data_IF_898210651940
#
_entry.id   IF_898210651940
#
_cell.length_a   1.000
_cell.length_b   1.000
_cell.length_c   1.000
_cell.angle_alpha   90.00
_cell.angle_beta   90.00
_cell.angle_gamma   90.00
#
_symmetry.space_group_name_H-M   'P 1'
#
loop_
_entity.id
_entity.type
_entity.pdbx_description
1 polymer ?
#
# COMPACT_ATOMS: atom_id res chain seq x y z
N UNK A 1 47.33 58.00 77.43
CA UNK A 1 46.68 56.40 77.29
C UNK A 1 46.39 56.42 75.77
N UNK A 2 47.14 55.77 75.00
CA UNK A 2 47.02 55.44 73.56
C UNK A 2 46.14 54.04 73.20
N UNK A 3 44.93 54.08 72.76
CA UNK A 3 44.13 53.23 72.13
C UNK A 3 45.18 52.19 71.31
N UNK A 4 44.56 50.74 71.73
CA UNK A 4 45.22 49.55 70.89
C UNK A 4 44.62 49.38 69.00
N UNK A 5 45.36 50.25 68.79
CA UNK A 5 45.22 50.25 66.97
C UNK A 5 45.76 48.93 66.08
N UNK A 6 47.06 48.48 66.58
CA UNK A 6 48.30 47.17 65.96
C UNK A 6 47.16 46.30 66.39
N UNK A 7 46.20 45.91 66.72
CA UNK A 7 45.77 44.27 66.98
C UNK A 7 44.54 44.66 65.65
N UNK A 8 43.66 45.50 65.41
CA UNK A 8 43.09 46.07 64.03
C UNK A 8 43.08 45.51 62.81
N UNK A 9 44.45 46.32 62.69
CA UNK A 9 45.10 46.23 61.42
C UNK A 9 45.34 45.04 61.03
N UNK A 10 45.42 43.72 61.84
CA UNK A 10 46.39 42.92 61.99
C UNK A 10 45.17 41.73 61.46
N UNK A 11 43.45 41.84 62.33
CA UNK A 11 42.76 41.13 61.97
C UNK A 11 42.17 41.55 60.61
N UNK A 12 42.12 42.50 60.26
CA UNK A 12 41.40 43.32 59.03
C UNK A 12 42.68 42.79 57.74
N UNK A 13 43.47 42.21 58.05
CA UNK A 13 44.64 41.96 56.76
C UNK A 13 44.32 40.29 56.59
N UNK A 14 43.79 39.85 57.54
CA UNK A 14 43.18 38.33 57.89
C UNK A 14 42.15 38.01 56.90
N UNK A 15 41.43 39.11 57.35
CA UNK A 15 39.92 38.76 56.68
C UNK A 15 40.07 39.33 55.40
N UNK A 16 40.41 39.99 54.99
CA UNK A 16 40.80 40.37 53.36
C UNK A 16 41.55 39.20 52.56
N UNK A 17 42.48 38.53 53.32
CA UNK A 17 43.35 37.57 52.87
C UNK A 17 42.36 36.17 52.56
N UNK A 18 41.62 35.83 53.67
CA UNK A 18 40.48 34.89 53.78
C UNK A 18 39.13 35.09 52.15
N UNK A 19 38.77 36.27 52.50
CA UNK A 19 38.01 37.26 51.31
C UNK A 19 38.21 36.97 49.74
N UNK A 20 39.84 37.29 49.77
CA UNK A 20 40.62 37.03 48.43
C UNK A 20 40.91 35.35 48.11
N UNK A 21 40.91 34.27 49.16
CA UNK A 21 40.99 33.12 48.90
C UNK A 21 39.38 32.66 48.61
N UNK A 22 38.52 33.01 49.52
CA UNK A 22 37.38 32.27 48.91
C UNK A 22 36.82 32.77 47.71
N UNK A 23 36.88 34.12 47.43
CA UNK A 23 36.60 34.26 46.17
C UNK A 23 37.65 33.92 45.02
N UNK A 24 38.46 33.43 45.44
CA UNK A 24 39.57 32.60 44.09
C UNK A 24 38.77 31.43 44.15
N UNK A 25 38.64 30.89 45.41
CA UNK A 25 38.37 29.34 45.33
C UNK A 25 36.49 29.19 44.61
N UNK A 26 35.94 30.30 45.08
CA UNK A 26 34.38 30.26 44.30
C UNK A 26 34.69 30.83 42.81
N UNK A 27 35.59 31.48 42.09
CA UNK A 27 35.73 31.96 40.67
C UNK A 27 36.24 30.16 40.09
N UNK A 28 36.84 28.97 40.98
CA UNK A 28 37.44 28.36 40.36
C UNK A 28 36.53 27.39 40.44
N UNK A 29 35.69 27.07 41.08
CA UNK A 29 33.98 26.37 40.85
C UNK A 29 33.65 26.85 39.67
N UNK A 30 33.48 27.88 39.84
CA UNK A 30 32.49 28.54 38.06
C UNK A 30 32.91 28.20 36.93
N UNK A 31 34.49 28.15 37.10
CA UNK A 31 35.52 27.82 36.22
C UNK A 31 35.14 26.15 36.15
N UNK A 32 35.76 25.25 36.85
CA UNK A 32 35.15 23.98 36.79
C UNK A 32 33.54 23.93 36.11
N UNK A 33 32.84 24.10 36.80
CA UNK A 33 31.49 24.43 36.28
C UNK A 33 30.95 24.74 35.29
N UNK A 34 31.35 25.68 34.60
CA UNK A 34 31.70 26.00 33.03
C UNK A 34 32.14 25.32 32.13
N UNK A 35 33.42 24.55 32.34
CA UNK A 35 33.66 23.60 31.50
C UNK A 35 32.99 22.34 31.45
N UNK A 36 32.67 21.92 32.81
CA UNK A 36 31.81 20.64 32.55
C UNK A 36 30.33 20.62 31.97
N UNK A 37 29.95 22.11 32.00
CA UNK A 37 29.12 21.93 30.90
C UNK A 37 28.97 22.02 29.58
N UNK A 38 30.11 22.82 29.25
CA UNK A 38 30.25 22.74 27.88
C UNK A 38 30.82 21.33 27.54
N UNK A 39 31.62 20.56 28.38
CA UNK A 39 31.65 19.33 27.93
C UNK A 39 30.32 18.13 27.71
N UNK A 40 29.64 18.46 28.56
CA UNK A 40 28.13 17.63 29.00
C UNK A 40 27.16 18.22 27.43
N UNK A 41 27.25 19.81 26.88
CA UNK A 41 26.83 20.03 25.77
C UNK A 41 27.41 19.31 24.82
N UNK A 42 28.60 19.42 25.09
CA UNK A 42 29.45 19.05 23.04
C UNK A 42 28.92 17.26 22.79
N UNK A 43 29.22 16.63 24.48
CA UNK A 43 28.74 15.13 24.23
C UNK A 43 27.47 14.94 23.85
N UNK A 44 26.25 15.75 24.32
CA UNK A 44 25.21 15.76 24.38
C UNK A 44 24.75 16.04 22.89
N UNK A 45 25.60 17.03 22.07
CA UNK A 45 25.04 17.53 20.54
C UNK A 45 25.78 16.19 19.69
N UNK A 46 26.76 15.67 20.30
CA UNK A 46 27.35 14.77 19.02
C UNK A 46 26.60 13.52 19.35
N UNK A 47 25.86 13.04 20.27
CA UNK A 47 25.13 11.87 20.79
C UNK A 47 23.41 12.57 19.51
N UNK A 48 23.29 13.20 19.61
CA UNK A 48 22.05 13.80 19.38
C UNK A 48 22.45 13.97 17.52
N UNK A 49 23.38 14.34 16.95
CA UNK A 49 23.84 14.84 15.44
C UNK A 49 24.28 12.61 14.97
N UNK A 50 24.81 11.89 16.11
CA UNK A 50 25.30 10.58 15.72
C UNK A 50 23.35 9.62 15.35
N UNK A 51 22.71 9.92 16.34
CA UNK A 51 20.86 9.82 16.89
C UNK A 51 20.48 9.88 15.51
N UNK A 52 20.68 11.17 15.04
CA UNK A 52 19.47 11.55 13.86
C UNK A 52 20.22 10.87 12.41
N UNK A 53 21.65 10.94 12.49
CA UNK A 53 22.18 10.12 11.28
C UNK A 53 21.98 8.43 11.14
N UNK A 54 21.49 7.81 12.18
CA UNK A 54 21.45 6.50 12.32
C UNK A 54 20.49 6.36 12.04
N UNK A 55 19.35 7.70 12.45
CA UNK A 55 17.89 7.65 12.09
C UNK A 55 17.58 7.22 10.57
N UNK A 56 18.28 8.77 9.98
CA UNK A 56 18.35 8.91 8.85
C UNK A 56 18.83 7.35 7.43
N UNK A 57 19.57 6.60 7.86
CA UNK A 57 20.09 5.92 7.38
C UNK A 57 18.90 4.33 7.79
N UNK A 58 18.80 4.81 8.50
CA UNK A 58 17.81 3.36 8.50
C UNK A 58 16.29 3.59 7.95
N UNK A 59 16.01 4.89 7.54
CA UNK A 59 14.77 5.49 6.88
C UNK A 59 14.97 5.51 5.44
N UNK A 60 16.33 6.16 4.89
CA UNK A 60 16.97 5.49 3.76
C UNK A 60 17.36 4.18 3.37
N UNK A 61 17.13 3.33 4.12
CA UNK A 61 16.98 1.62 4.27
C UNK A 61 15.71 1.32 3.72
N UNK A 62 14.35 1.52 4.15
CA UNK A 62 12.98 1.69 4.20
C UNK A 62 12.72 2.25 2.60
N UNK A 63 13.05 3.06 1.86
CA UNK A 63 13.12 3.42 0.55
C UNK A 63 13.87 2.90 -0.30
N UNK A 64 15.12 2.81 -0.09
CA UNK A 64 15.61 1.79 -1.00
C UNK A 64 14.96 0.48 -0.81
N UNK A 65 14.97 -0.29 0.37
CA UNK A 65 13.47 -1.59 -0.18
C UNK A 65 12.20 -1.38 -1.09
N UNK A 66 11.78 -0.04 -0.58
CA UNK A 66 10.73 0.33 -1.97
C UNK A 66 11.27 0.27 -2.79
N UNK A 67 11.96 1.01 -3.35
CA UNK A 67 12.18 1.36 -5.09
C UNK A 67 12.89 -0.48 -5.62
N UNK A 68 13.73 -0.90 -4.85
CA UNK A 68 13.93 -2.37 -5.35
C UNK A 68 12.68 -3.30 -5.29
N UNK A 69 12.11 -3.08 -4.62
CA UNK A 69 10.46 -3.97 -4.79
C UNK A 69 9.65 -3.64 -6.57
N UNK A 70 9.80 -2.19 -6.54
CA UNK A 70 9.38 -1.62 -7.83
C UNK A 70 9.93 -2.32 -8.44
N UNK A 71 11.52 -2.05 -8.48
CA UNK A 71 12.35 -2.76 -10.20
C UNK A 71 12.05 -4.12 -9.65
N UNK A 72 12.68 -5.09 -8.96
CA UNK A 72 12.46 -6.50 -9.01
C UNK A 72 11.50 -7.02 -8.07
N UNK A 73 10.25 -7.40 -8.25
CA UNK A 73 9.15 -8.01 -8.05
C UNK A 73 9.07 -9.63 -7.16
N UNK A 74 10.62 -9.89 -7.55
CA UNK A 74 11.09 -10.85 -7.11
C UNK A 74 10.95 -11.21 -5.40
N UNK A 75 11.83 -9.95 -5.43
CA UNK A 75 11.91 -9.56 -3.63
C UNK A 75 10.46 -9.96 -2.82
N UNK A 76 8.93 -9.63 -3.26
CA UNK A 76 8.12 -10.52 -2.36
C UNK A 76 7.77 -12.07 -3.05
N UNK A 77 8.43 -12.37 -3.40
CA UNK A 77 8.34 -14.22 -3.62
C UNK A 77 8.15 -14.77 -2.01
N UNK A 78 9.46 -14.31 -1.60
CA UNK A 78 9.48 -14.85 -0.08
C UNK A 78 8.97 -14.68 0.77
N UNK A 79 8.71 -15.23 1.90
CA UNK A 79 8.19 -14.87 2.98
C UNK A 79 8.71 -13.82 4.22
N UNK A 80 10.69 -13.58 3.67
CA UNK A 80 11.60 -13.02 4.27
C UNK A 80 12.64 -12.11 3.18
N UNK A 81 12.62 -11.52 3.19
CA UNK A 81 14.10 -10.68 2.12
C UNK A 81 14.81 -10.00 2.56
N UNK A 82 15.80 -10.04 3.00
CA UNK A 82 17.23 -9.24 3.55
C UNK A 82 18.26 -8.54 2.89
N UNK A 83 18.17 -6.98 2.66
CA UNK A 83 19.50 -6.38 1.35
C UNK A 83 20.31 -5.35 2.85
N UNK A 84 21.36 -5.26 2.44
CA UNK A 84 22.23 -4.51 2.91
C UNK A 84 22.79 -3.30 2.30
N UNK A 85 22.60 -1.86 3.04
CA UNK A 85 22.71 -0.92 2.31
C UNK A 85 24.24 -0.13 3.12
N UNK A 86 25.15 -0.02 2.84
CA UNK A 86 26.36 0.89 3.37
C UNK A 86 26.57 2.07 2.90
N UNK A 87 27.03 2.90 3.91
CA UNK A 87 27.31 4.03 3.38
C UNK A 87 28.55 4.54 4.12
N UNK A 88 29.74 4.91 2.61
CA UNK A 88 31.08 5.11 2.79
C UNK A 88 31.40 6.57 2.36
N UNK A 89 30.95 7.40 3.19
CA UNK A 89 31.54 9.24 3.10
C UNK A 89 32.61 9.28 4.09
N UNK A 90 33.82 10.28 4.01
CA UNK A 90 35.10 10.33 4.58
C UNK A 90 34.34 11.10 6.20
N UNK A 91 33.20 11.20 6.39
CA UNK A 91 32.84 11.91 7.60
C UNK A 91 31.12 10.79 8.00
N UNK A 92 31.09 9.86 7.43
CA UNK A 92 29.65 9.15 7.39
C UNK A 92 30.04 7.93 7.28
N UNK A 93 29.92 6.64 7.83
CA UNK A 93 30.43 5.31 7.96
C UNK A 93 29.35 5.01 8.69
N UNK A 94 28.77 4.11 7.99
CA UNK A 94 27.10 2.99 8.81
C UNK A 94 26.29 1.90 7.73
N UNK A 95 25.80 1.43 8.57
CA UNK A 95 25.52 0.09 7.86
C UNK A 95 23.89 0.18 7.95
N UNK A 96 23.22 -0.74 7.06
CA UNK A 96 21.95 -0.80 7.24
C UNK A 96 21.13 -2.30 7.25
N UNK A 97 20.69 -3.00 7.67
CA UNK A 97 20.25 -3.92 7.21
C UNK A 97 18.68 -3.86 7.36
N UNK A 98 18.32 -4.06 6.45
CA UNK A 98 16.69 -4.55 5.80
C UNK A 98 16.12 -5.52 5.61
N UNK A 99 14.94 -5.57 6.09
CA UNK A 99 14.03 -7.19 6.18
C UNK A 99 12.92 -6.60 6.08
N UNK A 100 12.53 -7.23 4.30
CA UNK A 100 11.09 -6.76 4.28
C UNK A 100 10.30 -8.44 4.76
N UNK A 101 9.39 -8.60 5.01
CA UNK A 101 8.48 -9.46 5.64
C UNK A 101 7.18 -9.75 4.86
N UNK A 102 6.81 -10.50 4.23
CA UNK A 102 5.32 -10.77 3.57
C UNK A 102 5.18 -12.18 3.54
N UNK A 103 4.24 -12.25 5.60
CA UNK A 103 4.30 -13.91 5.98
C UNK A 103 2.81 -14.86 5.12
N UNK A 104 2.19 -13.92 4.62
CA UNK A 104 0.76 -14.17 3.97
C UNK A 104 0.11 -13.55 2.95
N UNK A 105 0.90 -13.38 2.00
CA UNK A 105 0.48 -12.70 0.66
C UNK A 105 -1.27 -12.49 0.42
N UNK A 106 -1.02 -11.47 2.12
CA UNK A 106 -1.98 -10.53 2.53
C UNK A 106 -2.69 -9.37 1.88
N UNK A 107 -1.58 -8.67 1.25
CA UNK A 107 -1.67 -6.52 1.02
C UNK A 107 -0.78 -6.44 1.85
N UNK A 108 -0.10 -6.71 2.56
CA UNK A 108 0.53 -6.13 3.63
C UNK A 108 1.99 -6.77 3.88
N UNK A 109 3.33 -5.32 3.41
CA UNK A 109 4.34 -6.21 3.84
C UNK A 109 4.38 -4.99 4.84
N UNK A 110 5.36 -5.63 5.44
CA UNK A 110 6.49 -4.69 6.77
C UNK A 110 8.10 -4.87 6.21
N UNK A 111 8.40 -3.58 6.38
CA UNK A 111 9.75 -2.85 5.96
C UNK A 111 10.23 -2.85 7.29
N UNK A 112 11.69 -3.37 7.82
CA UNK A 112 12.18 -3.20 9.25
C UNK A 112 13.69 -2.70 8.45
N UNK A 113 14.18 -1.69 9.25
CA UNK A 113 15.59 -1.51 8.84
C UNK A 113 16.26 -0.95 9.87
N UNK A 114 17.71 -1.67 10.34
CA UNK A 114 18.18 -1.17 11.27
C UNK A 114 19.50 -0.47 10.98
N UNK A 115 19.93 0.83 10.90
CA UNK A 115 20.68 1.63 10.46
C UNK A 115 21.66 1.51 11.84
N UNK A 116 22.92 1.61 11.84
CA UNK A 116 24.24 1.87 12.52
C UNK A 116 25.29 2.55 12.31
N UNK A 117 25.34 3.47 12.87
CA UNK A 117 26.70 4.29 12.71
C UNK A 117 28.26 3.85 13.00
N UNK A 118 29.03 4.04 12.70
CA UNK A 118 30.57 3.45 12.95
C UNK A 118 30.93 4.06 14.78
N UNK A 119 30.24 5.37 14.98
CA UNK A 119 30.45 5.68 16.54
C UNK A 119 29.44 4.75 16.95
N UNK A 120 28.60 3.86 16.86
CA UNK A 120 27.75 3.07 17.81
C UNK A 120 26.33 3.49 17.80
N UNK A 121 26.07 4.46 17.74
CA UNK A 121 24.66 4.71 17.59
C UNK A 121 23.96 4.01 16.76
N UNK A 122 23.01 3.33 17.01
CA UNK A 122 21.90 2.47 16.09
C UNK A 122 20.21 2.70 16.31
N UNK A 123 19.13 2.32 15.38
CA UNK A 123 18.29 3.35 15.55
C UNK A 123 17.30 2.14 14.49
N UNK A 124 16.12 1.82 14.91
CA UNK A 124 15.48 0.59 14.02
C UNK A 124 14.02 1.55 13.61
N UNK A 125 14.31 1.54 12.27
CA UNK A 125 12.78 1.78 11.61
C UNK A 125 11.86 0.98 11.11
N UNK A 126 10.04 0.77 11.15
CA UNK A 126 9.48 -0.37 10.91
C UNK A 126 8.31 0.02 9.71
N UNK A 127 8.29 0.18 8.78
CA UNK A 127 7.38 0.57 7.64
C UNK A 127 6.08 -0.51 7.30
N UNK A 128 5.11 0.20 7.37
CA UNK A 128 4.12 -1.02 6.98
C UNK A 128 3.49 -0.57 5.73
N UNK A 129 3.32 -1.36 4.42
CA UNK A 129 3.35 -0.72 3.01
C UNK A 129 2.02 -1.86 2.80
N UNK A 130 1.46 -1.06 1.57
CA UNK A 130 0.58 -2.06 0.74
C UNK A 130 1.48 -2.85 -0.66
N UNK A 131 0.62 -4.20 -0.55
CA UNK A 131 1.37 -4.63 -1.64
C UNK A 131 -0.69 -5.28 -2.47
N UNK A 132 -0.54 -5.85 -3.80
CA UNK A 132 -1.23 -6.38 -4.06
C UNK A 132 -1.40 -7.99 -3.33
N UNK A 133 -2.24 -8.30 -2.96
CA UNK A 133 -2.26 -9.33 -2.00
C UNK A 133 -2.57 -10.59 -2.90
N UNK A 134 -2.25 -12.19 -2.64
CA UNK A 134 -2.66 -12.80 -3.56
C UNK A 134 -4.45 -12.50 -4.66
N UNK A 135 -5.22 -12.01 -3.78
CA UNK A 135 -6.44 -11.66 -4.34
C UNK A 135 -7.30 -10.84 -3.69
N UNK A 136 -7.70 -9.87 -3.59
CA UNK A 136 -8.79 -8.74 -3.02
C UNK A 136 -9.55 -8.61 -3.60
N UNK A 137 -11.24 -8.33 -3.19
CA UNK A 137 -12.23 -7.78 -3.28
C UNK A 137 -12.18 -6.90 -2.00
N UNK A 138 -12.44 -5.13 -2.76
CA UNK A 138 -12.62 -4.00 -2.29
C UNK A 138 -13.85 -3.06 -2.48
N UNK A 139 -14.91 -3.22 -1.51
CA UNK A 139 -16.36 -3.03 -1.77
C UNK A 139 -16.75 -2.41 -0.36
N UNK A 140 -17.85 -1.96 -0.23
CA UNK A 140 -18.71 -1.25 1.08
C UNK A 140 -19.31 -2.91 1.40
N UNK A 141 -20.02 -3.30 0.17
CA UNK A 141 -20.88 -4.12 0.53
C UNK A 141 -20.83 -5.39 -0.88
N UNK A 142 -20.50 -6.51 -0.62
CA UNK A 142 -20.43 -7.82 -1.22
C UNK A 142 -21.80 -8.57 -1.47
N UNK A 143 -22.43 -9.06 -2.50
CA UNK A 143 -23.51 -9.70 -2.45
C UNK A 143 -23.66 -10.80 -3.43
N UNK A 144 -24.12 -11.86 -3.50
CA UNK A 144 -24.21 -13.03 -4.26
C UNK A 144 -25.48 -13.34 -4.38
N UNK A 145 -26.00 -13.37 -5.49
CA UNK A 145 -27.23 -13.27 -6.57
C UNK A 145 -28.33 -12.19 -6.30
N UNK A 146 -27.75 -11.01 -6.03
CA UNK A 146 -28.97 -9.85 -5.72
C UNK A 146 -30.10 -9.84 -6.86
N UNK A 147 -31.22 -9.57 -7.10
CA UNK A 147 -31.69 -8.73 -8.04
C UNK A 147 -31.34 -8.10 -8.55
N UNK A 148 -30.85 -7.96 -10.29
CA UNK A 148 -29.91 -7.14 -10.88
C UNK A 148 -31.00 -7.04 -12.44
N UNK A 149 -31.56 -5.48 -12.68
CA UNK A 149 -31.99 -5.50 -13.66
C UNK A 149 -30.84 -5.43 -15.18
N UNK A 150 -30.80 -6.87 -15.32
CA UNK A 150 -29.72 -6.70 -16.47
C UNK A 150 -30.09 -6.21 -17.74
N UNK A 151 -31.85 -6.33 -18.04
CA UNK A 151 -32.56 -5.56 -19.32
C UNK A 151 -31.81 -4.22 -19.25
N UNK A 152 -32.53 -3.21 -18.28
CA UNK A 152 -31.82 -2.16 -18.26
C UNK A 152 -30.40 -1.89 -18.44
N UNK A 153 -29.81 -2.49 -18.01
CA UNK A 153 -28.41 -2.15 -17.84
C UNK A 153 -27.91 -2.40 -19.42
N UNK A 154 -28.31 -3.80 -19.86
CA UNK A 154 -28.32 -3.72 -21.79
C UNK A 154 -28.76 -2.79 -22.64
N UNK A 155 -29.69 -2.33 -22.28
CA UNK A 155 -30.60 -1.26 -22.91
C UNK A 155 -30.16 0.27 -22.71
N UNK A 156 -29.04 0.22 -21.67
CA UNK A 156 -28.46 1.29 -21.47
C UNK A 156 -27.19 1.58 -22.22
N UNK A 157 -26.39 0.43 -22.47
CA UNK A 157 -25.47 0.65 -23.40
C UNK A 157 -25.98 -0.08 -25.18
N UNK A 158 -27.02 0.43 -24.92
CA UNK A 158 -27.47 0.16 -26.77
C UNK A 158 -27.68 -1.23 -27.37
N UNK A 159 -27.28 -2.57 -26.07
CA UNK A 159 -27.60 -3.84 -26.41
C UNK A 159 -28.98 -3.90 -26.68
N UNK A 160 -29.21 -4.75 -27.67
CA UNK A 160 -30.87 -5.77 -27.56
C UNK A 160 -30.85 -6.63 -26.71
N UNK A 161 -32.07 -6.80 -25.85
CA UNK A 161 -32.52 -7.75 -24.86
C UNK A 161 -32.36 -9.10 -25.38
N UNK A 162 -31.67 -10.33 -25.24
CA UNK A 162 -31.60 -11.59 -24.93
C UNK A 162 -32.42 -12.35 -23.88
N UNK A 163 -33.90 -12.20 -24.23
CA UNK A 163 -35.08 -12.37 -23.19
C UNK A 163 -34.46 -12.50 -21.58
N UNK A 164 -36.06 -11.89 -20.62
CA UNK A 164 -35.30 -12.03 -19.47
C UNK A 164 -35.18 -13.29 -18.27
N UNK A 165 -33.77 -13.06 -18.03
CA UNK A 165 -33.46 -14.36 -17.48
C UNK A 165 -33.82 -14.99 -16.34
N UNK A 166 -33.43 -16.19 -15.99
CA UNK A 166 -34.70 -17.31 -14.96
C UNK A 166 -33.78 -16.67 -13.99
N UNK A 167 -34.39 -16.27 -12.16
CA UNK A 167 -33.57 -16.48 -11.22
C UNK A 167 -32.42 -16.90 -10.93
N UNK A 168 -31.54 -16.34 -10.79
CA UNK A 168 -29.67 -16.80 -10.42
C UNK A 168 -29.74 -17.61 -9.10
N UNK A 169 -29.09 -18.53 -9.21
CA UNK A 169 -28.56 -19.42 -7.91
C UNK A 169 -27.81 -20.59 -7.85
N UNK A 170 -26.93 -19.79 -8.71
CA UNK A 170 -25.27 -20.45 -8.45
C UNK A 170 -24.89 -20.05 -7.23
N UNK A 171 -23.62 -21.20 -6.72
CA UNK A 171 -22.73 -20.99 -5.53
C UNK A 171 -21.64 -20.01 -5.83
N UNK A 172 -21.04 -19.73 -4.44
CA UNK A 172 -19.62 -19.09 -4.37
C UNK A 172 -18.83 -20.18 -3.66
N UNK A 173 -17.83 -20.50 -4.78
CA UNK A 173 -16.73 -21.25 -4.04
C UNK A 173 -15.12 -20.27 -3.89
N UNK A 174 -14.90 -20.33 -2.88
CA UNK A 174 -13.43 -19.18 -2.06
C UNK A 174 -12.47 -20.20 -2.18
N UNK A 175 -11.05 -19.97 -3.15
CA UNK A 175 -10.22 -20.51 -2.42
C UNK A 175 -9.62 -20.11 -1.10
N UNK A 176 -9.48 -21.03 0.02
CA UNK A 176 -8.75 -20.78 0.94
C UNK A 176 -7.78 -19.68 1.24
N UNK A 177 -6.83 -19.37 0.29
CA UNK A 177 -6.03 -18.43 0.32
C UNK A 177 -6.89 -17.04 0.31
N UNK A 178 -8.08 -16.86 -0.35
CA UNK A 178 -8.99 -16.06 -0.53
C UNK A 178 -10.02 -15.37 0.52
N UNK A 179 -9.76 -16.88 1.29
CA UNK A 179 -11.26 -16.49 2.24
C UNK A 179 -11.06 -15.45 3.10
N UNK A 180 -9.47 -14.59 3.43
CA UNK A 180 -9.74 -13.54 4.22
C UNK A 180 -10.26 -12.02 3.87
N UNK A 181 -10.49 -12.05 2.86
CA UNK A 181 -10.99 -11.04 2.32
C UNK A 181 -12.51 -11.43 2.26
N UNK A 182 -12.94 -12.46 2.23
CA UNK A 182 -14.74 -13.28 2.20
C UNK A 182 -15.44 -13.59 3.73
N UNK A 183 -14.51 -13.91 4.50
CA UNK A 183 -14.98 -14.60 5.13
C UNK A 183 -16.19 -14.59 6.24
N UNK A 184 -16.91 -13.73 5.72
CA UNK A 184 -18.31 -13.85 6.58
C UNK A 184 -19.25 -14.05 5.46
N UNK A 185 -19.06 -14.43 3.88
CA UNK A 185 -19.56 -15.35 3.32
C UNK A 185 -19.44 -16.87 3.57
N UNK A 186 -18.92 -17.57 4.11
CA UNK A 186 -18.16 -19.06 4.59
C UNK A 186 -19.84 -19.16 5.58
N UNK A 187 -20.44 -18.31 6.17
CA UNK A 187 -21.04 -18.38 7.44
C UNK A 187 -22.99 -18.43 7.13
N UNK A 188 -23.20 -18.80 5.44
CA UNK A 188 -24.06 -18.81 4.90
C UNK A 188 -25.10 -17.37 4.93
N UNK A 189 -24.65 -16.28 4.50
CA UNK A 189 -25.28 -14.74 4.77
C UNK A 189 -24.94 -14.66 2.81
N UNK A 190 -25.90 -14.60 2.57
CA UNK A 190 -25.77 -13.73 0.75
C UNK A 190 -25.30 -12.51 0.57
N UNK A 191 -24.87 -11.51 1.77
CA UNK A 191 -24.32 -10.30 1.75
C UNK A 191 -23.68 -10.13 2.78
N UNK A 192 -22.75 -9.27 2.76
CA UNK A 192 -22.48 -8.90 4.31
C UNK A 192 -21.83 -7.03 4.52
N UNK A 193 -21.95 -6.86 5.39
CA UNK A 193 -21.60 -5.49 5.46
C UNK A 193 -20.64 -5.26 6.39
N UNK A 194 -19.37 -4.17 6.11
CA UNK A 194 -18.94 -3.90 7.24
C UNK A 194 -17.04 -3.79 6.03
N UNK A 195 -16.28 -2.64 6.74
CA UNK A 195 -14.85 -2.32 6.69
C UNK A 195 -13.99 -3.70 6.33
N UNK A 196 -13.77 -3.79 5.66
CA UNK A 196 -12.27 -4.53 5.10
C UNK A 196 -11.86 -5.15 5.90
N UNK A 197 -11.16 -6.77 5.54
CA UNK A 197 -10.07 -7.33 5.94
C UNK A 197 -8.42 -6.33 5.86
N UNK A 198 -8.74 -5.22 6.04
CA UNK A 198 -7.45 -4.32 6.17
C UNK A 198 -6.30 -4.27 5.49
N UNK A 199 -6.19 -4.64 4.40
CA UNK A 199 -4.61 -4.76 3.55
C UNK A 199 -4.73 -4.04 2.46
N UNK A 200 -5.44 -3.93 1.22
CA UNK A 200 -5.41 -3.34 0.07
C UNK A 200 -5.97 -2.27 -0.19
N UNK A 201 -5.67 -1.06 0.44
CA UNK A 201 -6.97 0.33 -0.12
C UNK A 201 -6.23 1.37 -1.32
N UNK A 202 -7.24 1.06 -2.87
CA UNK A 202 -6.78 1.73 -3.65
C UNK A 202 -6.88 3.10 -3.19
N UNK A 203 -5.88 3.41 -3.80
CA UNK A 203 -5.77 5.59 -3.73
C UNK A 203 -7.00 6.14 -3.87
N UNK A 204 -7.76 6.56 -2.96
CA UNK A 204 -9.16 7.30 -2.96
C UNK A 204 -10.27 6.94 -4.52
N UNK A 205 -11.05 7.83 -4.89
CA UNK A 205 -11.72 8.14 -5.79
C UNK A 205 -10.89 7.63 -6.84
N UNK A 206 -11.22 7.14 -8.22
CA UNK A 206 -10.41 7.21 -9.77
C UNK A 206 -10.11 8.46 -9.99
N UNK A 207 -9.14 8.62 -10.32
CA UNK A 207 -7.88 10.13 -10.90
C UNK A 207 -8.02 9.63 -12.39
N UNK A 208 -9.63 10.23 -12.87
CA UNK A 208 -9.97 9.93 -14.02
C UNK A 208 -8.74 11.25 -14.88
N UNK A 209 -8.47 12.45 -14.38
CA UNK A 209 -7.84 13.24 -14.82
C UNK A 209 -5.81 12.59 -15.22
N UNK A 210 -5.48 11.55 -14.20
CA UNK A 210 -4.69 11.11 -14.20
C UNK A 210 -4.82 10.29 -15.93
N UNK A 211 -5.80 9.72 -15.86
CA UNK A 211 -5.86 8.92 -16.87
C UNK A 211 -5.85 9.64 -18.21
N UNK A 212 -6.66 10.54 -18.09
CA UNK A 212 -6.77 11.08 -19.48
C UNK A 212 -5.69 12.27 -19.72
N UNK A 213 -4.75 12.33 -18.69
CA UNK A 213 -3.50 13.09 -19.04
C UNK A 213 -2.81 12.39 -19.74
N UNK A 214 -2.66 10.75 -19.26
CA UNK A 214 -1.58 9.92 -19.74
C UNK A 214 -1.69 9.20 -20.74
N UNK A 215 -3.02 9.00 -21.66
CA UNK A 215 -3.58 9.13 -22.85
C UNK A 215 -3.06 9.93 -23.87
N UNK A 216 -2.49 11.05 -23.22
CA UNK A 216 -2.07 12.72 -24.04
C UNK A 216 -0.88 12.26 -24.32
N UNK A 217 -0.22 11.57 -23.34
CA UNK A 217 1.87 11.84 -23.28
C UNK A 217 2.40 10.47 -24.05
N UNK A 218 2.84 11.28 -24.57
CA UNK A 218 3.87 10.24 -25.40
C UNK A 218 4.90 9.60 -24.84
N UNK A 219 4.90 9.63 -23.78
CA UNK A 219 6.33 9.45 -23.29
C UNK A 219 5.47 8.52 -21.84
N UNK A 220 4.62 7.87 -21.76
CA UNK A 220 4.41 6.96 -20.72
C UNK A 220 4.81 5.23 -21.30
N UNK A 221 5.25 4.79 -20.15
CA UNK A 221 5.50 3.10 -20.54
C UNK A 221 4.13 2.25 -19.52
N UNK A 222 3.85 1.67 -21.17
CA UNK A 222 2.64 0.48 -20.83
C UNK A 222 3.15 -0.34 -20.98
N UNK A 223 4.42 -1.15 -20.53
CA UNK A 223 4.73 -2.53 -20.46
C UNK A 223 4.62 -3.15 -22.31
N UNK A 224 4.01 -4.53 -21.68
CA UNK A 224 2.98 -4.88 -22.95
C UNK A 224 1.87 -4.86 -23.06
N UNK A 225 1.17 -4.04 -22.38
CA UNK A 225 -0.25 -3.79 -22.66
C UNK A 225 -0.68 -2.56 -23.53
N UNK A 226 -1.28 -2.65 -24.05
CA UNK A 226 -2.33 -1.84 -24.90
C UNK A 226 -3.33 -0.56 -24.15
N UNK A 227 -2.60 0.55 -24.38
CA UNK A 227 -3.64 1.82 -23.47
C UNK A 227 -4.86 2.11 -24.15
N UNK A 228 -5.74 2.66 -23.63
CA UNK A 228 -6.74 3.36 -24.22
C UNK A 228 -7.55 4.28 -23.44
N UNK A 229 -8.07 4.85 -23.56
CA UNK A 229 -8.47 6.02 -22.56
C UNK A 229 -10.30 6.22 -23.35
N UNK A 230 -11.07 6.35 -22.53
CA UNK A 230 -11.94 6.24 -23.42
C UNK A 230 -13.08 7.47 -22.38
N UNK A 231 -13.67 8.54 -23.16
CA UNK A 231 -14.74 9.34 -22.86
C UNK A 231 -16.28 9.04 -22.86
N UNK A 232 -17.02 8.73 -21.81
CA UNK A 232 -17.91 8.28 -21.89
C UNK A 232 -18.66 7.00 -21.32
N UNK A 233 -19.73 6.00 -21.55
CA UNK A 233 -19.93 4.72 -21.51
C UNK A 233 -18.98 4.02 -22.69
N UNK A 234 -18.84 2.50 -22.88
CA UNK A 234 -18.59 1.70 -23.86
C UNK A 234 -18.84 0.59 -23.63
N UNK A 235 -19.25 -0.33 -24.30
CA UNK A 235 -18.83 -1.68 -24.48
C UNK A 235 -17.55 -2.23 -25.40
N UNK A 236 -17.12 -2.79 -24.30
CA UNK A 236 -15.65 -3.55 -24.28
C UNK A 236 -16.03 -5.24 -24.97
N UNK A 237 -14.86 -5.68 -26.01
CA UNK A 237 -15.03 -7.11 -26.27
C UNK A 237 -14.98 -7.74 -25.20
N UNK A 238 -15.41 -9.45 -25.34
CA UNK A 238 -15.73 -10.05 -24.53
C UNK A 238 -13.96 -11.04 -24.31
N UNK A 239 -13.70 -10.81 -25.56
CA UNK A 239 -12.09 -11.67 -24.69
C UNK A 239 -10.95 -10.60 -25.28
N UNK A 240 -10.87 -9.14 -24.20
CA UNK A 240 -10.05 -8.20 -24.49
C UNK A 240 -8.41 -9.27 -23.77
N UNK A 241 -7.32 -8.68 -24.09
CA UNK A 241 -5.78 -9.68 -23.96
C UNK A 241 -5.08 -8.07 -23.66
N UNK A 242 -4.59 -8.48 -22.85
CA UNK A 242 -2.70 -7.42 -21.78
C UNK A 242 -3.33 -6.45 -22.18
N UNK A 243 -4.20 -5.45 -22.02
CA UNK A 243 -5.13 -4.23 -22.63
C UNK A 243 -5.14 -3.31 -20.98
N UNK A 244 -5.11 -1.73 -21.31
CA UNK A 244 -5.46 -0.94 -19.89
C UNK A 244 -6.78 -0.25 -20.51
N UNK A 245 -7.54 -0.12 -20.10
CA UNK A 245 -8.95 0.36 -20.35
C UNK A 245 -9.15 1.55 -18.86
N UNK A 246 -8.54 2.80 -19.23
CA UNK A 246 -9.92 3.78 -18.40
C UNK A 246 -10.34 4.24 -19.22
N UNK A 247 -11.77 4.40 -18.30
CA UNK A 247 -13.01 4.93 -18.66
C UNK A 247 -13.57 6.04 -18.00
N UNK A 248 -13.58 6.95 -18.09
CA UNK A 248 -14.70 8.15 -18.04
C UNK A 248 -15.90 7.78 -17.84
N UNK A 249 -16.70 7.10 -17.29
CA UNK A 249 -17.82 6.41 -17.57
C UNK A 249 -18.14 4.65 -16.68
N UNK A 250 -19.27 4.33 -17.90
CA UNK A 250 -19.52 2.86 -17.00
C UNK A 250 -18.49 1.75 -18.16
N UNK A 251 -18.55 0.29 -17.75
CA UNK A 251 -18.10 -0.23 -18.90
C UNK A 251 -18.95 -1.60 -18.94
N UNK A 252 -19.23 -1.74 -20.06
CA UNK A 252 -19.65 -3.34 -19.96
C UNK A 252 -19.30 -4.17 -20.83
N UNK A 253 -18.87 -5.37 -20.50
CA UNK A 253 -17.95 -5.99 -21.28
C UNK A 253 -19.03 -7.77 -21.73
N UNK A 254 -19.28 -7.54 -22.86
CA UNK A 254 -20.80 -8.27 -22.64
C UNK A 254 -20.86 -9.74 -23.96
N UNK A 255 -21.25 -10.73 -23.63
CA UNK A 255 -21.52 -11.67 -24.72
C UNK A 255 -22.60 -12.26 -24.58
N UNK A 256 -23.26 -12.65 -25.46
CA UNK A 256 -24.59 -12.98 -26.09
C UNK A 256 -24.61 -14.82 -26.40
N UNK A 257 -23.74 -15.09 -27.07
CA UNK A 257 -23.68 -16.82 -27.43
C UNK A 257 -21.93 -17.44 -27.17
N UNK A 258 -21.29 -16.97 -26.14
CA UNK A 258 -19.55 -17.29 -26.46
C UNK A 258 -19.51 -16.70 -24.98
N UNK A 259 -18.17 -17.33 -24.56
CA UNK A 259 -17.44 -16.84 -23.83
C UNK A 259 -16.81 -15.07 -22.87
N UNK A 260 -16.51 -14.86 -22.05
CA UNK A 260 -16.17 -13.83 -21.78
C UNK A 260 -14.34 -14.24 -21.32
N UNK A 261 -13.63 -13.52 -21.90
CA UNK A 261 -12.07 -14.00 -21.30
C UNK A 261 -11.41 -13.15 -21.26
N UNK A 262 -11.25 -12.06 -19.92
CA UNK A 262 -10.47 -11.30 -19.98
C UNK A 262 -9.18 -12.40 -19.51
N UNK A 263 -7.95 -12.04 -20.08
CA UNK A 263 -6.60 -12.11 -19.75
C UNK A 263 -5.75 -10.95 -19.52
N UNK A 264 -5.33 -10.73 -18.34
CA UNK A 264 -4.02 -9.70 -17.80
C UNK A 264 -4.94 -8.22 -18.25
N UNK A 265 -6.00 -8.14 -17.75
CA UNK A 265 -6.59 -6.80 -18.28
C UNK A 265 -6.56 -5.82 -17.21
N UNK A 266 -6.46 -4.78 -17.48
CA UNK A 266 -6.28 -3.61 -16.46
C UNK A 266 -7.84 -2.36 -16.85
N UNK A 267 -8.72 -3.42 -16.26
CA UNK A 267 -10.15 -2.08 -16.25
C UNK A 267 -10.62 -1.01 -14.93
N UNK A 268 -10.36 0.34 -15.52
CA UNK A 268 -10.54 1.45 -14.51
C UNK A 268 -11.28 1.97 -14.97
N UNK A 269 -12.73 2.25 -14.42
CA UNK A 269 -13.85 3.00 -14.65
C UNK A 269 -14.43 4.29 -14.26
N UNK A 270 -14.68 5.44 -13.78
CA UNK A 270 -15.37 6.10 -13.30
C UNK A 270 -16.42 6.05 -12.08
N UNK A 271 -17.10 4.80 -13.43
CA UNK A 271 -18.82 4.76 -12.80
C UNK A 271 -18.50 3.34 -12.45
N UNK A 272 -19.18 2.14 -13.01
CA UNK A 272 -19.77 0.96 -13.09
C UNK A 272 -19.01 0.03 -14.03
N UNK A 273 -18.71 -1.11 -13.41
CA UNK A 273 -18.32 -2.35 -14.42
C UNK A 273 -19.12 -2.94 -14.46
N UNK A 274 -20.01 -3.25 -15.52
CA UNK A 274 -20.56 -4.73 -15.67
C UNK A 274 -19.93 -5.42 -16.48
N UNK A 275 -19.86 -6.93 -15.98
CA UNK A 275 -18.99 -8.14 -17.20
C UNK A 275 -20.63 -9.09 -17.25
N UNK A 276 -20.99 -9.43 -18.20
CA UNK A 276 -22.62 -10.22 -18.71
C UNK A 276 -21.84 -11.18 -19.28
N UNK A 277 -22.30 -12.39 -18.87
CA UNK A 277 -21.98 -13.19 -20.20
C UNK A 277 -23.79 -14.00 -20.04
N UNK A 278 -24.50 -13.54 -21.13
CA UNK A 278 -25.71 -14.01 -21.25
C UNK A 278 -25.79 -15.84 -21.69
N UNK A 279 -24.08 -16.14 -22.86
CA UNK A 279 -24.03 -17.31 -23.33
C UNK A 279 -23.75 -18.67 -22.33
N UNK A 280 -23.89 -19.75 -23.28
CA UNK A 280 -23.60 -21.36 -22.60
C UNK A 280 -22.32 -21.34 -22.46
N UNK A 281 -21.29 -20.61 -22.26
CA UNK A 281 -19.87 -20.81 -22.24
C UNK A 281 -19.42 -20.25 -20.93
N UNK A 282 -18.34 -21.06 -20.33
CA UNK A 282 -17.72 -20.52 -18.76
C UNK A 282 -16.86 -19.28 -19.17
N UNK A 283 -17.00 -18.43 -18.01
CA UNK A 283 -16.35 -17.36 -18.40
C UNK A 283 -15.38 -17.11 -17.16
N UNK A 284 -13.64 -16.85 -18.12
CA UNK A 284 -12.59 -16.45 -17.45
C UNK A 284 -12.14 -15.28 -17.06
N UNK A 285 -12.13 -14.69 -15.95
CA UNK A 285 -11.42 -13.00 -15.32
C UNK A 285 -10.27 -13.06 -14.74
N UNK A 286 -9.48 -12.88 -15.48
CA UNK A 286 -7.73 -12.34 -15.32
C UNK A 286 -7.15 -10.90 -15.09
N UNK A 287 -7.20 -10.41 -14.32
CA UNK A 287 -6.59 -9.21 -14.07
C UNK A 287 -7.12 -8.20 -13.03
N UNK A 288 -7.22 -7.22 -13.23
CA UNK A 288 -8.00 -5.85 -12.15
C UNK A 288 -9.01 -5.28 -12.62
N UNK A 289 -9.80 -5.38 -11.87
CA UNK A 289 -10.85 -3.94 -12.20
C UNK A 289 -11.11 -2.80 -11.50
N UNK A 290 -11.21 -2.01 -11.62
CA UNK A 290 -11.05 -0.74 -10.42
C UNK A 290 -12.33 0.40 -11.15
N UNK A 291 -13.72 0.16 -10.38
CA UNK A 291 -15.10 0.86 -10.45
C UNK A 291 -15.34 2.45 -9.18
N UNK A 292 -15.57 2.99 -10.09
CA UNK A 292 -15.75 3.93 -9.00
C UNK A 292 -17.51 3.81 -8.11
N UNK A 293 -18.01 3.33 -9.26
CA UNK A 293 -19.24 2.78 -8.77
C UNK A 293 -19.08 0.97 -8.29
N UNK A 294 -20.13 0.30 -8.79
CA UNK A 294 -19.90 -0.96 -8.42
C UNK A 294 -19.69 -1.94 -10.02
N UNK A 295 -18.61 -2.83 -8.99
CA UNK A 295 -18.11 -4.10 -10.34
C UNK A 295 -19.88 -5.13 -9.97
N UNK A 296 -20.25 -5.41 -11.38
CA UNK A 296 -21.39 -6.64 -11.63
C UNK A 296 -20.85 -7.52 -11.99
N UNK A 297 -21.13 -8.78 -12.03
CA UNK A 297 -20.18 -9.77 -12.52
C UNK A 297 -22.31 -10.66 -13.13
N UNK A 298 -21.83 -11.11 -13.95
CA UNK A 298 -23.25 -11.59 -14.38
C UNK A 298 -22.91 -12.83 -15.33
N UNK A 299 -23.60 -14.76 -15.11
CA UNK A 299 -23.36 -15.26 -15.70
C UNK A 299 -24.48 -16.08 -16.07
N UNK A 300 -24.93 -16.75 -16.62
CA UNK A 300 -26.67 -16.82 -16.78
C UNK A 300 -26.58 -18.31 -17.24
N UNK A 301 -25.77 -19.13 -17.26
CA UNK A 301 -25.57 -20.59 -17.40
C UNK A 301 -23.72 -20.78 -17.32
N UNK A 302 -23.55 -21.74 -16.58
CA UNK A 302 -22.12 -22.68 -16.13
C UNK A 302 -21.49 -21.50 -15.44
N UNK A 303 -19.88 -22.27 -15.01
CA UNK A 303 -19.43 -21.38 -14.37
C UNK A 303 -18.53 -20.34 -14.42
N UNK A 304 -18.44 -19.02 -13.40
CA UNK A 304 -17.04 -18.44 -13.87
C UNK A 304 -15.78 -18.45 -12.82
N UNK A 305 -14.81 -18.65 -13.89
CA UNK A 305 -13.45 -18.74 -13.08
C UNK A 305 -13.18 -16.58 -12.65
N UNK A 306 -12.79 -16.96 -11.73
CA UNK A 306 -12.45 -15.21 -11.37
C UNK A 306 -11.08 -15.07 -10.66
N UNK A 307 -9.99 -14.69 -11.53
CA UNK A 307 -8.55 -14.39 -10.77
C UNK A 307 -8.73 -13.30 -10.94
N UNK A 308 -9.04 -12.19 -10.25
CA UNK A 308 -9.04 -11.00 -10.37
C UNK A 308 -9.19 -10.31 -9.05
N UNK A 309 -8.40 -9.33 -9.14
CA UNK A 309 -8.38 -8.21 -8.04
C UNK A 309 -10.08 -7.10 -8.47
N UNK A 310 -11.19 -7.11 -7.44
CA UNK A 310 -12.37 -6.67 -7.67
C UNK A 310 -11.71 -5.18 -6.70
N UNK A 311 -12.47 -4.01 -7.04
CA UNK A 311 -11.81 -3.10 -6.68
C UNK A 311 -13.30 -1.95 -6.74
N UNK A 312 -14.72 -1.90 -5.82
CA UNK A 312 -15.74 -1.44 -6.73
C UNK A 312 -15.14 0.04 -5.13
N UNK A 313 -16.00 1.00 -5.69
CA UNK A 313 -16.46 2.28 -4.64
C UNK A 313 -17.59 1.99 -3.88
N UNK A 314 -18.57 1.37 -4.16
CA UNK A 314 -19.53 1.06 -3.22
C UNK A 314 -19.84 -0.79 -3.53
N UNK A 315 -20.11 -1.80 -4.79
CA UNK A 315 -20.69 -2.69 -4.19
C UNK A 315 -20.22 -3.27 -5.16
N UNK A 316 -19.55 -4.79 -4.93
CA UNK A 316 -19.52 -6.71 -5.32
C UNK A 316 -20.52 -7.13 -5.42
N UNK A 317 -20.97 -7.05 -6.92
CA UNK A 317 -22.68 -8.16 -7.18
C UNK A 317 -21.96 -8.99 -7.53
N UNK A 318 -22.22 -10.62 -7.26
CA UNK A 318 -21.62 -11.70 -7.97
C UNK A 318 -22.90 -12.59 -8.81
N UNK A 319 -23.35 -12.82 -10.05
CA UNK A 319 -24.69 -13.35 -10.25
C UNK A 319 -24.37 -14.48 -10.94
N UNK A 320 -24.63 -15.90 -10.35
CA UNK A 320 -24.34 -17.30 -10.74
C UNK A 320 -25.41 -18.22 -11.41
N UNK A 321 -25.39 -18.25 -12.11
CA UNK A 321 -25.98 -19.28 -13.48
C UNK A 321 -27.45 -20.24 -12.55
N UNK A 322 -27.59 -21.15 -13.10
CA UNK A 322 -28.50 -22.14 -12.68
C UNK A 322 -28.21 -23.16 -10.92
N UNK A 323 -29.11 -23.83 -10.38
CA UNK A 323 -28.33 -24.53 -9.54
C UNK A 323 -27.40 -25.51 -9.59
N UNK A 324 -26.07 -25.68 -9.13
CA UNK A 324 -25.26 -26.36 -9.73
C UNK A 324 -23.93 -25.49 -9.88
N UNK A 325 -24.28 -24.49 -10.97
CA UNK A 325 -23.19 -23.65 -11.31
C UNK A 325 -22.60 -22.52 -10.27
N UNK A 326 -21.36 -22.91 -10.64
CA UNK A 326 -20.42 -21.83 -9.61
C UNK A 326 -19.79 -20.73 -10.11
N UNK A 327 -19.13 -19.53 -9.04
CA UNK A 327 -18.36 -18.95 -9.48
C UNK A 327 -17.18 -19.09 -8.69
N UNK A 328 -16.06 -19.26 -8.98
CA UNK A 328 -14.83 -19.37 -8.20
C UNK A 328 -14.07 -18.44 -8.51
N UNK A 329 -13.29 -18.03 -6.84
CA UNK A 329 -13.01 -16.90 -6.79
C UNK A 329 -11.65 -17.62 -6.40
N UNK A 330 -10.42 -17.51 -6.99
CA UNK A 330 -8.98 -17.87 -7.27
C UNK A 330 -8.13 -17.24 -6.91
N UNK A 331 -7.16 -17.28 -6.58
CA UNK A 331 -6.20 -16.33 -6.61
C UNK A 331 -5.01 -15.91 -7.51
N UNK A 332 -4.46 -15.03 -7.80
CA UNK A 332 -3.77 -14.39 -8.76
C UNK A 332 -2.35 -14.05 -8.25
N UNK A 333 -1.19 -14.85 -8.74
CA UNK A 333 0.28 -14.62 -7.89
C UNK A 333 0.46 -13.24 -7.72
N UNK A 334 1.12 -12.29 -6.84
CA UNK A 334 0.77 -11.09 -6.63
C UNK A 334 2.24 -10.85 -7.05
N UNK A 335 3.33 -11.78 -7.18
CA UNK A 335 4.54 -11.33 -8.00
C UNK A 335 4.32 -10.89 -9.94
N UNK A 336 3.62 -12.20 -10.35
CA UNK A 336 3.17 -12.16 -11.60
C UNK A 336 2.46 -10.98 -11.88
N UNK A 337 1.39 -10.23 -11.04
CA UNK A 337 0.70 -9.30 -11.72
C UNK A 337 1.48 -7.90 -11.58
N UNK A 338 2.48 -7.93 -10.42
CA UNK A 338 3.15 -6.55 -10.04
C UNK A 338 4.13 -6.39 -11.50
N UNK A 339 5.10 -7.97 -11.70
CA UNK A 339 5.92 -8.17 -12.80
C UNK A 339 5.56 -7.71 -14.18
N UNK A 340 4.59 -7.79 -14.01
CA UNK A 340 3.45 -7.38 -15.51
C UNK A 340 3.26 -5.64 -15.74
N UNK A 341 3.03 -5.22 -14.64
CA UNK A 341 2.83 -3.46 -14.66
C UNK A 341 3.58 -3.12 -14.47
N UNK A 342 3.42 -2.04 -15.34
CA UNK A 342 4.92 -1.10 -15.24
C UNK A 342 4.96 0.27 -14.17
N UNK A 343 5.99 0.47 -13.14
CA UNK A 343 6.35 0.78 -11.84
C UNK A 343 5.50 2.56 -12.26
N UNK A 344 4.85 3.52 -12.61
CA UNK A 344 3.88 4.10 -13.02
C UNK A 344 2.45 3.90 -12.38
N UNK A 345 2.39 3.20 -13.33
CA UNK A 345 0.85 2.10 -12.81
C UNK A 345 0.95 1.78 -11.70
N UNK A 346 2.11 1.10 -11.39
CA UNK A 346 1.34 0.27 -9.73
C UNK A 346 1.27 1.62 -8.78
N UNK A 347 2.31 2.27 -8.70
CA UNK A 347 2.19 3.64 -7.69
C UNK A 347 0.35 3.96 -8.16
N UNK A 348 0.26 4.04 -8.90
CA UNK A 348 -1.40 4.64 -9.05
C UNK A 348 -2.29 4.08 -8.93
N UNK A 349 -2.03 2.64 -8.73
CA UNK A 349 -2.92 1.83 -8.21
C UNK A 349 -2.41 1.83 -6.14
N UNK A 350 -1.74 2.44 -6.31
CA UNK A 350 -1.40 2.74 -4.55
C UNK A 350 -0.86 1.35 -3.95
N UNK A 351 0.15 0.56 -4.86
CA UNK A 351 1.12 -0.21 -4.68
C UNK A 351 2.08 -0.42 -3.60
N UNK A 352 3.02 -0.79 -2.76
CA UNK A 352 3.90 -0.73 -2.09
C UNK A 352 3.69 1.61 -1.27
N UNK A 353 2.62 1.75 -0.91
CA UNK A 353 2.40 2.84 0.17
C UNK A 353 2.45 2.87 0.98
N UNK A 354 3.54 3.77 1.99
CA UNK A 354 3.80 3.63 3.26
C UNK A 354 2.42 3.88 3.94
N UNK A 355 2.07 3.35 4.42
CA UNK A 355 0.53 3.05 5.63
C UNK A 355 0.96 3.76 6.63
N UNK A 356 2.04 3.26 7.69
CA UNK A 356 2.34 3.72 8.95
C UNK A 356 3.82 3.37 8.85
N UNK A 357 4.41 4.00 9.69
CA UNK A 357 5.96 4.72 10.31
C UNK A 357 6.34 4.80 11.29
N UNK A 358 7.05 3.83 12.17
CA UNK A 358 7.50 3.92 13.28
C UNK A 358 9.02 3.61 13.56
N UNK A 359 9.41 4.00 14.72
CA UNK A 359 10.57 4.23 15.39
C UNK A 359 10.72 3.25 16.22
N UNK A 360 10.86 2.24 16.29
CA UNK A 360 11.25 0.63 17.31
C UNK A 360 11.97 1.00 18.77
N UNK A 361 12.13 0.64 19.51
CA UNK A 361 12.70 0.45 20.51
C UNK A 361 13.61 -0.36 20.04
N UNK A 362 15.46 -0.04 20.31
CA UNK A 362 16.98 -0.58 19.80
C UNK A 362 16.87 -1.78 20.65
#
# INVERSE_FOLDING_TARGET
MPKPAACKLKEERGAAMIAALSAVVVLLLIAAATVHLAYLENMISRRYVEYLQASYLAESGIERARAAMFIDPDVLTGPETTFHLKIRQPDLVGDAVITVNQPQFDGLLTVRSIGQMSGGAKRIWQAEMTAPPGYEVYCEKFSLNPEIDINYVLQTFGVNDPEPGEPLLGELQVDPRCRVACRDLDAGEYSFDGEHTRRYQPPGAVDIKFWSQAAQSEGLNWGDYSFRYIDGNIVLLPVPRDAIYAVNGDVLIYSAAGEINLQNCLVIAAGDIWIVNMGDAPSRLTGLCRAGGDINLYQQENDMEVRAYLCAGRNVNLCCGRTGDCIYLQPIEASEFFGRLPPNIRGKLGFLTIRSYQEMAV
#
